data_IF_795051132440
#
_entry.id   IF_795051132440
#
_cell.length_a   1.000
_cell.length_b   1.000
_cell.length_c   1.000
_cell.angle_alpha   90.00
_cell.angle_beta   90.00
_cell.angle_gamma   90.00
#
_symmetry.space_group_name_H-M   'P 1'
#
loop_
_entity.id
_entity.type
_entity.pdbx_description
1 polymer ?
#
# COMPACT_ATOMS: atom_id res chain seq x y z
N UNK A 1 14.44 24.65 19.51
CA UNK A 1 13.24 24.63 20.29
C UNK A 1 12.18 23.07 19.51
N UNK A 2 11.85 22.10 20.31
CA UNK A 2 11.31 21.13 20.10
C UNK A 2 10.14 21.62 20.56
N UNK A 3 9.19 21.17 19.51
CA UNK A 3 7.62 21.32 19.07
C UNK A 3 7.67 20.04 19.74
N UNK A 4 6.51 20.87 20.14
CA UNK A 4 5.25 20.30 21.54
C UNK A 4 4.37 18.60 21.04
N UNK A 5 4.56 18.59 19.58
CA UNK A 5 4.21 16.92 19.19
C UNK A 5 5.50 16.30 19.24
N UNK A 6 6.72 16.71 19.38
CA UNK A 6 8.00 16.27 19.25
C UNK A 6 8.19 15.13 20.38
N UNK A 7 7.94 15.96 22.02
CA UNK A 7 7.71 15.99 23.08
C UNK A 7 6.56 14.51 23.07
N UNK A 8 5.83 14.66 22.78
CA UNK A 8 4.35 13.90 23.11
C UNK A 8 4.71 12.48 21.79
N UNK A 9 5.23 12.05 21.01
CA UNK A 9 5.57 11.26 20.01
C UNK A 9 6.84 10.40 20.96
N UNK A 10 8.01 11.07 21.30
CA UNK A 10 8.89 10.43 22.58
C UNK A 10 8.29 9.46 23.58
N UNK A 11 7.14 10.38 24.35
CA UNK A 11 6.33 9.69 25.41
C UNK A 11 5.74 8.67 25.02
N UNK A 12 5.45 8.69 23.77
CA UNK A 12 4.46 6.99 23.14
C UNK A 12 5.21 6.02 22.45
N UNK A 13 6.59 6.67 21.93
CA UNK A 13 7.76 5.30 21.58
C UNK A 13 8.29 4.60 23.09
N UNK A 14 7.97 5.94 24.24
CA UNK A 14 8.75 5.20 25.49
C UNK A 14 7.85 4.20 26.24
N UNK A 15 6.53 4.43 26.33
CA UNK A 15 5.63 3.76 26.42
C UNK A 15 5.36 2.34 25.55
N UNK A 16 5.49 2.73 24.61
CA UNK A 16 5.86 1.44 23.68
C UNK A 16 6.72 0.53 23.87
N UNK A 17 8.15 0.69 24.14
CA UNK A 17 8.88 0.20 24.30
C UNK A 17 8.78 -0.71 26.22
N UNK A 18 8.25 0.34 26.79
CA UNK A 18 8.29 -0.32 27.96
C UNK A 18 7.09 -1.35 28.22
N UNK A 19 6.43 -1.75 26.95
CA UNK A 19 4.80 -2.12 27.20
C UNK A 19 5.54 -3.57 26.51
N UNK A 20 6.31 -3.41 25.54
CA UNK A 20 6.13 -4.72 24.74
C UNK A 20 7.87 -5.33 24.99
N UNK A 21 8.73 -4.29 25.14
CA UNK A 21 10.57 -4.47 25.51
C UNK A 21 11.06 -5.20 24.40
N UNK A 22 10.77 -4.80 23.46
CA UNK A 22 11.12 -5.46 21.93
C UNK A 22 12.65 -5.69 21.53
N UNK A 23 13.00 -6.97 21.08
CA UNK A 23 14.32 -7.14 20.45
C UNK A 23 14.48 -6.30 19.43
N UNK A 24 13.37 -6.31 18.29
CA UNK A 24 13.44 -5.96 16.87
C UNK A 24 12.00 -4.75 16.67
N UNK A 25 12.16 -3.69 16.38
CA UNK A 25 11.58 -2.85 15.94
C UNK A 25 11.70 -2.65 14.39
N UNK A 26 10.53 -2.51 13.77
CA UNK A 26 10.38 -1.96 12.61
C UNK A 26 9.60 -0.63 12.25
N UNK A 27 10.43 0.01 11.44
CA UNK A 27 9.51 1.46 11.20
C UNK A 27 9.04 1.06 9.57
N UNK A 28 7.60 1.03 9.27
CA UNK A 28 7.38 1.69 8.13
C UNK A 28 6.27 2.72 7.56
N UNK A 29 6.82 3.47 8.46
CA UNK A 29 6.57 5.03 8.31
C UNK A 29 7.69 5.87 7.86
N UNK A 30 7.20 6.93 7.26
CA UNK A 30 8.30 7.96 6.86
C UNK A 30 9.18 8.96 7.98
N UNK A 31 8.37 9.35 8.97
CA UNK A 31 8.01 9.49 10.08
C UNK A 31 8.37 8.88 11.50
N UNK A 32 9.04 7.82 11.55
CA UNK A 32 8.62 7.02 12.38
C UNK A 32 10.12 6.64 11.90
N UNK A 33 11.33 7.09 12.39
CA UNK A 33 13.05 6.89 12.06
C UNK A 33 13.71 7.94 13.09
N UNK A 34 13.65 9.22 13.35
CA UNK A 34 14.46 10.25 14.18
C UNK A 34 13.67 10.26 15.54
N UNK A 35 12.77 10.10 15.42
CA UNK A 35 12.32 10.60 17.30
C UNK A 35 12.59 8.57 18.34
N UNK A 36 11.86 7.60 17.50
CA UNK A 36 12.47 6.42 17.97
C UNK A 36 14.14 6.20 18.39
N UNK A 37 14.67 6.65 17.16
CA UNK A 37 16.11 6.07 17.18
C UNK A 37 16.77 7.10 18.82
N UNK A 38 16.24 8.73 18.32
CA UNK A 38 16.52 9.39 19.64
C UNK A 38 16.14 8.98 20.93
N UNK A 39 14.97 8.63 21.34
CA UNK A 39 14.85 7.92 22.28
C UNK A 39 15.33 6.65 22.64
N UNK A 40 15.90 5.68 21.62
CA UNK A 40 16.78 3.90 21.81
C UNK A 40 18.02 4.74 22.43
N UNK A 41 18.36 5.99 21.72
CA UNK A 41 20.03 6.39 22.05
C UNK A 41 20.07 6.86 23.51
N UNK A 42 18.88 7.89 23.71
CA UNK A 42 18.68 8.29 24.90
C UNK A 42 18.88 7.63 26.55
N UNK A 43 17.85 6.09 25.89
CA UNK A 43 17.99 5.33 26.94
C UNK A 43 19.22 4.41 26.82
N UNK A 44 19.91 4.55 25.96
CA UNK A 44 20.99 2.83 26.15
C UNK A 44 20.66 2.17 25.80
N UNK A 45 19.14 1.93 24.35
CA UNK A 45 19.08 0.38 24.48
C UNK A 45 19.24 0.73 22.63
N UNK A 46 19.91 1.40 22.06
CA UNK A 46 20.38 1.50 20.49
C UNK A 46 21.02 -0.05 20.60
N UNK A 47 22.42 0.10 21.08
CA UNK A 47 23.00 -1.49 20.98
C UNK A 47 22.26 -3.09 21.13
N UNK A 48 20.49 -2.82 21.77
CA UNK A 48 20.46 -4.04 22.86
C UNK A 48 18.87 -4.16 21.88
N UNK A 49 18.38 -3.28 20.72
CA UNK A 49 17.57 -3.13 19.92
C UNK A 49 17.64 -3.26 18.47
N UNK A 50 17.65 -3.75 17.85
CA UNK A 50 17.43 -3.92 16.43
C UNK A 50 16.30 -3.08 15.93
N UNK A 51 16.61 -2.16 15.12
CA UNK A 51 16.31 -1.21 14.67
C UNK A 51 15.69 -1.18 12.75
N UNK A 52 14.86 -1.02 12.05
CA UNK A 52 14.57 -1.52 10.58
C UNK A 52 13.85 -0.86 10.34
N UNK A 53 14.21 -0.58 9.29
CA UNK A 53 13.04 0.38 8.41
C UNK A 53 12.44 -0.20 6.94
N UNK A 54 11.09 -0.29 6.75
CA UNK A 54 10.99 -0.76 5.47
C UNK A 54 10.44 0.31 4.85
N UNK A 55 10.87 0.67 3.76
CA UNK A 55 10.61 1.53 2.69
C UNK A 55 9.13 1.48 1.92
N UNK A 56 8.09 2.34 2.11
CA UNK A 56 7.35 2.07 1.82
C UNK A 56 6.90 2.76 0.41
N UNK A 57 7.72 3.65 -0.47
CA UNK A 57 7.59 4.77 -1.17
C UNK A 57 8.47 4.14 -2.55
N UNK A 58 8.03 3.78 -3.61
CA UNK A 58 8.49 3.19 -4.37
C UNK A 58 9.40 4.06 -5.33
N UNK A 59 9.61 5.13 -5.09
CA UNK A 59 10.66 5.86 -6.00
C UNK A 59 10.96 7.24 -6.00
N UNK A 60 10.02 8.07 -5.81
CA UNK A 60 10.01 9.77 -5.13
C UNK A 60 9.92 9.40 -3.56
N UNK A 61 10.88 8.67 -3.13
CA UNK A 61 10.78 9.15 -1.31
C UNK A 61 11.22 10.03 -0.48
N UNK A 62 10.24 10.12 0.44
CA UNK A 62 10.43 11.44 1.50
C UNK A 62 12.33 11.65 2.20
N UNK A 63 13.32 12.36 2.17
CA UNK A 63 14.82 11.84 2.95
C UNK A 63 14.91 11.01 4.37
N UNK A 64 13.05 11.27 5.04
CA UNK A 64 13.13 11.17 6.17
C UNK A 64 13.44 9.52 6.74
N UNK A 65 13.15 8.81 5.06
CA UNK A 65 12.95 6.85 5.48
C UNK A 65 14.13 6.88 6.03
N UNK A 66 15.22 7.52 5.76
CA UNK A 66 16.89 7.63 6.21
C UNK A 66 17.46 8.24 6.97
N UNK A 67 18.21 6.98 8.10
CA UNK A 67 18.53 7.67 9.24
C UNK A 67 20.03 6.41 9.35
N UNK A 68 21.27 7.37 9.69
CA UNK A 68 22.27 6.79 9.61
C UNK A 68 22.75 5.49 10.91
N UNK A 69 21.79 5.60 11.89
CA UNK A 69 21.65 4.77 12.96
C UNK A 69 20.72 3.70 12.97
N UNK A 70 20.13 2.91 11.64
CA UNK A 70 19.25 2.11 11.57
C UNK A 70 20.15 0.99 11.36
N UNK A 71 19.63 -0.29 11.80
CA UNK A 71 20.53 -1.45 11.74
C UNK A 71 20.41 -1.56 10.42
N UNK A 72 19.44 -2.03 9.15
CA UNK A 72 19.01 -2.07 8.28
C UNK A 72 17.80 -1.38 7.83
N UNK A 73 17.91 -0.99 6.87
CA UNK A 73 16.62 -0.56 5.69
C UNK A 73 16.74 -1.09 4.20
N UNK A 74 15.17 -2.01 4.33
CA UNK A 74 14.72 -2.45 3.71
C UNK A 74 14.04 -1.24 2.05
N UNK A 75 15.08 -1.38 1.04
CA UNK A 75 14.47 -0.85 -0.20
C UNK A 75 13.40 -1.49 -0.97
N UNK A 76 12.67 -1.18 -1.64
CA UNK A 76 11.33 -1.84 -2.36
C UNK A 76 11.67 -1.77 -4.11
N UNK A 77 12.89 -0.94 -4.31
CA UNK A 77 13.51 -0.91 -5.52
C UNK A 77 15.33 -0.38 -5.51
N UNK A 78 16.14 -0.52 -6.17
CA UNK A 78 17.68 -0.23 -6.60
C UNK A 78 17.51 1.54 -6.47
N UNK A 79 16.36 2.04 -6.78
CA UNK A 79 16.40 3.49 -6.80
C UNK A 79 16.41 3.96 -5.90
N UNK A 80 15.62 3.43 -4.78
CA UNK A 80 15.43 3.97 -3.40
C UNK A 80 16.48 3.57 -2.90
N UNK A 81 17.28 2.37 -2.77
CA UNK A 81 18.83 1.89 -2.42
C UNK A 81 20.19 3.31 -2.68
N UNK A 82 20.12 3.52 -3.80
CA UNK A 82 20.70 5.07 -4.42
C UNK A 82 20.70 5.74 -3.58
N UNK A 83 19.38 5.84 -3.12
CA UNK A 83 18.97 7.43 -2.10
C UNK A 83 19.37 7.01 -0.92
N UNK A 84 19.65 5.78 -0.41
CA UNK A 84 19.78 5.77 0.52
C UNK A 84 21.28 5.73 0.83
N UNK A 85 22.14 5.52 0.20
CA UNK A 85 23.28 5.67 0.21
C UNK A 85 23.61 7.08 -0.11
N UNK A 86 22.52 7.72 -1.12
CA UNK A 86 22.95 9.08 -1.27
C UNK A 86 23.05 10.00 0.20
N UNK A 87 21.93 9.39 1.02
CA UNK A 87 21.91 9.89 2.88
C UNK A 87 22.39 9.63 3.59
N UNK A 88 23.86 8.75 3.16
CA UNK A 88 25.06 8.17 3.71
C UNK A 88 24.65 6.82 4.45
N UNK A 89 23.71 6.63 4.30
CA UNK A 89 23.67 4.84 4.53
C UNK A 89 24.75 3.95 4.03
N UNK A 90 25.15 2.84 5.15
CA UNK A 90 26.43 1.99 4.88
C UNK A 90 25.51 0.80 3.76
N UNK A 91 26.38 0.47 2.38
CA UNK A 91 26.00 -0.67 1.72
C UNK A 91 25.86 -1.83 3.08
N UNK A 92 26.07 -1.92 4.17
CA UNK A 92 25.45 -3.33 4.67
C UNK A 92 24.61 -3.19 5.44
N UNK A 93 24.21 -1.71 5.83
CA UNK A 93 22.27 -1.29 6.16
C UNK A 93 21.48 -1.48 4.89
N UNK A 94 21.97 -1.23 3.71
CA UNK A 94 20.88 -1.61 2.60
C UNK A 94 20.74 -2.97 2.31
N UNK A 95 19.12 -3.47 1.89
CA UNK A 95 18.58 -4.34 1.09
C UNK A 95 17.61 -3.97 0.01
N UNK A 96 18.12 -4.60 -0.78
CA UNK A 96 16.72 -4.67 -1.92
C UNK A 96 16.16 -5.88 -1.80
N UNK A 97 15.08 -5.86 -1.63
CA UNK A 97 13.66 -7.10 -1.44
C UNK A 97 12.37 -7.22 -2.14
N UNK A 98 11.92 -5.52 -2.32
CA UNK A 98 11.03 -5.42 -2.89
C UNK A 98 10.13 -5.04 -1.89
N UNK A 99 9.33 -4.27 -2.25
CA UNK A 99 7.99 -3.87 -1.13
C UNK A 99 7.09 -5.20 -0.65
N UNK A 100 7.06 -5.50 0.57
CA UNK A 100 6.33 -6.31 1.26
C UNK A 100 4.83 -6.58 1.00
N UNK A 101 4.39 -7.92 0.68
CA UNK A 101 2.93 -8.15 0.19
C UNK A 101 2.84 -8.92 1.42
N UNK A 102 1.33 -9.06 1.16
CA UNK A 102 0.77 -9.88 2.43
C UNK A 102 1.19 -11.42 1.40
N UNK A 103 1.44 -12.49 2.47
CA UNK A 103 2.03 -13.79 1.87
C UNK A 103 0.63 -14.66 1.05
N UNK A 104 -0.72 -14.40 1.51
CA UNK A 104 -2.00 -14.75 0.35
C UNK A 104 -1.60 -14.44 -0.80
N UNK A 105 -1.13 -13.38 -1.08
CA UNK A 105 -1.43 -12.53 -2.45
C UNK A 105 -0.37 -13.36 -3.70
N UNK A 106 0.97 -14.01 -2.89
CA UNK A 106 1.76 -14.53 -3.82
C UNK A 106 1.24 -16.18 -4.02
N UNK A 107 0.35 -16.44 -3.41
CA UNK A 107 -0.02 -18.32 -3.39
C UNK A 107 -0.37 -18.46 -4.42
N UNK A 108 0.24 -19.48 -5.68
CA UNK A 108 -0.85 -19.84 -7.20
C UNK A 108 -1.97 -19.29 -7.04
N UNK A 109 -2.22 -18.71 -8.46
CA UNK A 109 -3.41 -18.21 -8.92
C UNK A 109 -4.35 -19.43 -9.53
N UNK A 110 -5.96 -19.74 -9.24
CA UNK A 110 -6.37 -20.33 -9.70
C UNK A 110 -6.77 -19.97 -11.29
N UNK A 111 -7.30 -20.66 -12.55
CA UNK A 111 -7.51 -20.51 -14.05
C UNK A 111 -8.44 -18.98 -13.79
N UNK A 112 -7.99 -18.16 -14.78
CA UNK A 112 -8.75 -16.76 -15.07
C UNK A 112 -10.17 -16.66 -15.45
N UNK A 113 -10.89 -18.04 -15.77
CA UNK A 113 -12.24 -18.40 -16.11
C UNK A 113 -12.61 -18.49 -14.90
N UNK A 114 -12.57 -19.68 -13.90
CA UNK A 114 -12.87 -20.33 -12.90
C UNK A 114 -13.11 -18.80 -11.45
N UNK A 115 -12.11 -17.93 -11.72
CA UNK A 115 -12.18 -17.12 -11.17
C UNK A 115 -13.27 -15.66 -11.50
N UNK A 116 -13.48 -15.24 -13.02
CA UNK A 116 -14.15 -15.24 -13.42
C UNK A 116 -15.59 -15.68 -12.99
N UNK A 117 -15.86 -16.48 -13.43
CA UNK A 117 -17.37 -17.51 -13.30
C UNK A 117 -17.64 -17.12 -11.52
N UNK A 118 -16.59 -17.25 -10.28
CA UNK A 118 -16.93 -17.17 -9.11
C UNK A 118 -17.30 -15.48 -8.56
N UNK A 119 -16.86 -14.75 -9.37
CA UNK A 119 -16.87 -13.04 -9.21
C UNK A 119 -18.74 -12.54 -10.10
N UNK A 120 -18.84 -13.65 -11.26
CA UNK A 120 -19.74 -12.87 -11.90
C UNK A 120 -19.49 -12.02 -13.18
N UNK A 121 -18.28 -12.49 -13.63
CA UNK A 121 -17.86 -11.81 -14.65
C UNK A 121 -18.21 -12.91 -15.82
N UNK A 122 -17.82 -11.88 -17.12
CA UNK A 122 -18.07 -12.67 -18.55
C UNK A 122 -16.61 -13.80 -18.60
N UNK A 123 -16.45 -14.95 -18.88
CA UNK A 123 -15.41 -15.02 -19.51
C UNK A 123 -13.97 -15.53 -20.51
N UNK A 124 -14.35 -14.56 -21.34
CA UNK A 124 -14.25 -13.90 -22.43
C UNK A 124 -13.80 -12.72 -22.27
N UNK A 125 -14.15 -11.49 -21.89
CA UNK A 125 -14.51 -10.21 -22.37
C UNK A 125 -13.13 -9.86 -21.86
N UNK A 126 -11.98 -8.91 -22.33
CA UNK A 126 -11.17 -8.37 -21.66
C UNK A 126 -11.54 -7.37 -20.12
N UNK A 127 -11.00 -7.45 -18.79
CA UNK A 127 -11.68 -6.89 -17.77
C UNK A 127 -10.53 -5.67 -17.27
N UNK A 128 -11.06 -4.35 -17.07
CA UNK A 128 -10.28 -3.30 -16.08
C UNK A 128 -11.08 -3.93 -14.50
N UNK A 129 -9.56 -3.77 -14.01
CA UNK A 129 -9.65 -3.90 -12.58
C UNK A 129 -10.02 -2.39 -11.89
N UNK A 130 -10.71 -1.80 -11.43
CA UNK A 130 -10.65 -0.24 -10.75
C UNK A 130 -11.17 -0.14 -9.57
N UNK A 131 -9.96 0.31 -8.39
CA UNK A 131 -10.13 0.47 -7.95
C UNK A 131 -9.27 2.03 -6.97
N UNK A 132 -9.49 2.12 -5.72
CA UNK A 132 -9.48 3.32 -4.82
C UNK A 132 -8.85 3.02 -3.81
N UNK A 133 -7.89 2.45 -3.70
CA UNK A 133 -7.43 1.90 -2.32
C UNK A 133 -8.65 1.54 -1.26
N UNK A 134 -8.39 1.03 -0.25
CA UNK A 134 -9.09 0.52 0.81
C UNK A 134 -10.44 1.33 1.76
N UNK A 135 -10.49 3.12 1.17
CA UNK A 135 -11.02 3.91 1.30
C UNK A 135 -12.16 3.87 0.03
N UNK A 136 -11.48 3.70 -1.30
CA UNK A 136 -12.46 4.04 -1.88
C UNK A 136 -12.35 5.58 -2.89
N UNK A 137 -11.14 5.98 -2.97
CA UNK A 137 -10.72 7.54 -3.07
C UNK A 137 -10.54 7.77 -4.67
N UNK A 138 -10.84 8.79 -5.06
CA UNK A 138 -10.37 9.56 -6.41
C UNK A 138 -11.81 9.67 -7.71
N UNK A 139 -11.81 9.57 -8.35
CA UNK A 139 -13.05 9.87 -9.04
C UNK A 139 -13.58 8.48 -9.52
N UNK A 140 -14.08 7.76 -9.01
CA UNK A 140 -14.01 5.95 -9.39
C UNK A 140 -15.38 5.92 -9.98
N UNK A 141 -16.55 6.98 -9.75
CA UNK A 141 -18.02 7.12 -10.48
C UNK A 141 -17.56 7.53 -11.73
N UNK A 142 -17.00 8.13 -11.98
CA UNK A 142 -16.45 9.33 -13.22
C UNK A 142 -15.68 8.27 -14.24
N UNK A 143 -14.73 7.42 -13.69
CA UNK A 143 -14.01 6.86 -14.36
C UNK A 143 -14.78 5.16 -15.04
N UNK A 144 -15.56 5.02 -13.87
CA UNK A 144 -16.18 3.53 -13.95
C UNK A 144 -17.14 3.88 -15.19
N UNK A 145 -18.01 5.14 -15.31
CA UNK A 145 -18.73 5.59 -16.46
C UNK A 145 -17.76 5.74 -17.52
N UNK A 146 -17.21 6.94 -17.70
CA UNK A 146 -16.06 6.75 -19.13
C UNK A 146 -15.39 5.26 -19.48
N UNK A 147 -15.35 4.30 -18.30
CA UNK A 147 -15.22 2.67 -19.22
C UNK A 147 -16.26 2.15 -19.66
N UNK A 148 -17.40 2.57 -19.01
CA UNK A 148 -18.96 2.01 -19.64
C UNK A 148 -18.99 2.53 -20.96
N UNK A 149 -18.46 3.53 -21.26
CA UNK A 149 -18.86 4.15 -22.93
C UNK A 149 -17.68 3.56 -23.27
N UNK A 150 -16.30 3.75 -22.78
CA UNK A 150 -15.56 3.17 -23.61
C UNK A 150 -15.06 1.92 -24.30
N UNK A 151 -15.75 1.20 -23.49
CA UNK A 151 -15.98 -0.88 -23.43
C UNK A 151 -17.08 -1.00 -24.14
N UNK A 152 -17.67 0.01 -25.15
CA UNK A 152 -19.02 -0.07 -25.75
C UNK A 152 -19.05 -0.24 -27.21
N UNK A 153 -19.07 -1.28 -28.49
CA UNK A 153 -18.61 -0.94 -29.50
C UNK A 153 -20.30 -0.46 -30.15
N UNK A 154 -20.50 0.71 -30.47
CA UNK A 154 -22.14 0.73 -30.92
C UNK A 154 -22.35 0.68 -32.10
N UNK A 155 -21.23 0.28 -32.87
CA UNK A 155 -21.65 -0.26 -34.37
C UNK A 155 -21.87 -1.86 -34.33
N UNK A 156 -20.86 -2.25 -33.38
CA UNK A 156 -21.56 -3.98 -33.32
C UNK A 156 -22.77 -4.23 -32.73
N UNK A 157 -23.20 -3.04 -31.21
CA UNK A 157 -24.05 -3.31 -30.52
C UNK A 157 -23.36 -4.37 -29.31
N UNK A 158 -22.27 -4.54 -28.81
CA UNK A 158 -22.19 -5.27 -28.03
C UNK A 158 -21.07 -5.01 -27.09
N UNK A 159 -20.45 -5.46 -26.04
CA UNK A 159 -19.41 -4.70 -25.05
C UNK A 159 -18.24 -5.45 -25.52
N UNK A 160 -17.26 -4.82 -25.67
CA UNK A 160 -15.78 -5.37 -26.52
C UNK A 160 -15.04 -5.41 -24.88
N UNK A 161 -15.38 -5.13 -23.88
CA UNK A 161 -14.39 -5.28 -22.39
C UNK A 161 -15.76 -5.18 -21.19
N UNK A 162 -14.99 -5.49 -20.11
CA UNK A 162 -15.94 -5.11 -18.87
C UNK A 162 -15.12 -4.97 -17.54
N UNK A 163 -15.67 -4.30 -16.75
CA UNK A 163 -15.12 -4.15 -15.03
C UNK A 163 -15.66 -4.38 -14.48
N UNK A 164 -14.31 -4.47 -13.37
CA UNK A 164 -14.61 -4.65 -11.59
C UNK A 164 -13.93 -3.87 -10.78
N UNK A 165 -15.15 -3.35 -10.34
CA UNK A 165 -14.97 -2.24 -9.35
C UNK A 165 -14.89 -2.65 -7.74
N UNK A 166 -13.67 -2.15 -7.24
CA UNK A 166 -13.50 -1.88 -5.83
C UNK A 166 -13.69 -1.51 -4.92
N UNK A 167 -14.85 -0.96 -4.42
CA UNK A 167 -15.05 0.41 -3.57
C UNK A 167 -14.15 0.63 -2.21
N UNK A 168 -13.68 -1.13 -1.57
CA UNK A 168 -13.42 -0.53 -0.19
C UNK A 168 -13.70 -0.62 0.57
N UNK A 169 -13.74 0.03 1.98
CA UNK A 169 -15.08 0.45 2.55
C UNK A 169 -16.15 1.38 2.44
N UNK A 170 -16.43 2.14 1.02
CA UNK A 170 -16.87 3.09 0.29
C UNK A 170 -18.41 3.11 0.17
N UNK A 171 -19.15 2.06 0.88
CA UNK A 171 -20.24 2.15 0.68
C UNK A 171 -21.64 2.77 -0.17
N UNK A 172 -20.95 3.95 0.29
CA UNK A 172 -21.82 4.75 -0.52
C UNK A 172 -21.64 5.02 -2.14
N UNK A 173 -20.19 4.92 -2.93
CA UNK A 173 -19.75 4.75 -4.25
C UNK A 173 -20.50 3.15 -4.48
N UNK A 174 -20.55 2.27 -3.74
CA UNK A 174 -20.69 1.09 -4.49
C UNK A 174 -22.18 0.76 -4.49
N UNK A 175 -23.37 1.48 -3.54
CA UNK A 175 -24.54 1.81 -3.86
C UNK A 175 -24.88 2.82 -5.05
N UNK A 176 -23.94 3.28 -5.06
CA UNK A 176 -24.34 4.19 -6.56
C UNK A 176 -23.86 3.97 -7.73
N UNK A 177 -22.79 2.81 -7.53
CA UNK A 177 -22.91 2.18 -8.93
C UNK A 177 -23.32 1.06 -9.09
N UNK A 178 -23.74 0.19 -8.39
CA UNK A 178 -24.80 -0.59 -8.28
C UNK A 178 -26.46 -0.18 -8.84
N UNK A 179 -26.62 1.12 -8.56
CA UNK A 179 -27.95 1.81 -9.12
C UNK A 179 -27.82 2.33 -10.78
N UNK A 180 -26.78 2.17 -11.88
CA UNK A 180 -27.06 2.06 -12.65
C UNK A 180 -26.88 1.29 -13.72
N UNK A 181 -27.56 1.52 -14.89
CA UNK A 181 -27.60 0.68 -15.84
C UNK A 181 -26.29 0.72 -16.65
N UNK A 182 -25.72 -0.49 -16.89
CA UNK A 182 -24.35 -0.07 -17.39
C UNK A 182 -25.17 -0.69 -18.96
N UNK A 183 -24.22 -0.31 -19.85
CA UNK A 183 -24.02 -0.87 -21.25
C UNK A 183 -23.23 -1.64 -21.13
N UNK A 184 -22.05 -2.48 -20.56
CA UNK A 184 -21.01 -3.41 -20.43
C UNK A 184 -21.12 -4.06 -19.11
N UNK A 185 -20.84 -5.24 -18.82
CA UNK A 185 -20.57 -6.03 -17.62
C UNK A 185 -20.04 -5.39 -17.12
N UNK A 186 -20.41 -5.09 -15.57
CA UNK A 186 -19.59 -4.38 -14.43
C UNK A 186 -19.92 -4.65 -12.83
N UNK A 187 -19.48 -5.26 -12.35
CA UNK A 187 -19.14 -5.95 -11.16
C UNK A 187 -18.81 -4.98 -10.39
N UNK A 188 -19.26 -4.74 -9.10
CA UNK A 188 -18.75 -3.89 -8.33
C UNK A 188 -18.76 -4.78 -6.76
N UNK A 189 -18.24 -4.17 -6.09
CA UNK A 189 -17.54 -5.43 -4.65
C UNK A 189 -17.05 -4.46 -3.49
N UNK A 190 -17.25 -4.43 -2.51
CA UNK A 190 -16.68 -3.29 -1.31
C UNK A 190 -15.05 -3.85 -1.49
N UNK A 191 -15.10 -5.16 -0.54
CA UNK A 191 -13.83 -5.79 -0.51
C UNK A 191 -14.00 -7.12 -0.51
N UNK A 192 -12.79 -7.68 -1.58
CA UNK A 192 -12.39 -9.23 -1.56
C UNK A 192 -12.00 -10.03 -0.73
N UNK A 193 -12.87 -10.30 0.67
CA UNK A 193 -12.61 -11.21 1.27
C UNK A 193 -11.94 -12.56 0.54
N UNK A 194 -11.20 -13.63 1.07
CA UNK A 194 -11.45 -14.54 0.75
C UNK A 194 -10.82 -15.08 3.09
#
# INVERSE_FOLDING_TARGET
>A
VESSNSVLYCREVAKGLMKYQPDIIISVHPLMQHVPLRVLRGRGLLKKIVFTTVVTDLSTCHPTWFHKLVTRCYCPTTEVAKRALKAGLQPSQIKVYGLPVRPSFVKPVRPKAELRRELGMEEDLPAVLLMGGGEGMGPIEATARALGDALYDENLGEPVGQVLVICGRNKKLANKLLSINWKIPVQVFLYLMK
#
